data_IF_881536862175
#
_entry.id   IF_881536862175
#
_cell.length_a   1.000
_cell.length_b   1.000
_cell.length_c   1.000
_cell.angle_alpha   90.00
_cell.angle_beta   90.00
_cell.angle_gamma   90.00
#
_symmetry.space_group_name_H-M   'P 1'
#
loop_
_entity.id
_entity.type
_entity.pdbx_description
1 polymer ?
#
# COMPACT_ATOMS: atom_id res chain seq x y z
N UNK A 1 10.35 11.26 6.11
CA UNK A 1 9.66 10.48 4.48
C UNK A 1 9.81 12.18 3.97
N UNK A 2 11.12 12.03 2.59
CA UNK A 2 10.68 13.38 1.79
C UNK A 2 9.56 13.33 0.42
N UNK A 3 8.47 14.24 1.33
CA UNK A 3 7.48 14.67 0.75
C UNK A 3 7.49 16.47 0.71
N UNK A 4 7.94 16.94 -0.96
CA UNK A 4 7.81 18.09 -1.07
C UNK A 4 6.56 18.80 -1.05
N UNK A 5 6.15 19.31 0.18
CA UNK A 5 5.03 20.02 0.31
C UNK A 5 5.78 21.81 0.15
N UNK A 6 5.70 21.89 -0.70
CA UNK A 6 5.93 23.25 -0.77
C UNK A 6 7.60 24.17 -0.87
N UNK A 7 8.31 23.65 -1.13
CA UNK A 7 9.43 23.95 -0.96
C UNK A 7 9.88 24.48 0.51
N UNK A 8 9.46 24.70 1.64
CA UNK A 8 9.67 24.89 2.61
C UNK A 8 9.27 23.93 4.34
N UNK A 9 10.18 22.64 4.21
CA UNK A 9 10.63 22.38 5.51
C UNK A 9 10.84 20.83 5.41
N UNK A 10 11.71 20.38 5.36
CA UNK A 10 12.30 18.82 6.04
C UNK A 10 11.83 18.20 6.93
N UNK A 11 10.90 17.01 7.05
CA UNK A 11 10.49 16.32 8.41
C UNK A 11 11.07 14.79 7.50
N UNK A 12 12.15 14.39 8.72
CA UNK A 12 12.15 12.80 8.66
C UNK A 12 11.23 12.00 9.51
N UNK A 13 10.74 11.16 8.91
CA UNK A 13 9.59 10.09 9.47
C UNK A 13 10.18 8.95 10.28
N UNK A 14 11.02 8.71 11.95
CA UNK A 14 11.26 8.28 12.48
C UNK A 14 10.53 6.51 12.93
N UNK A 15 9.62 7.23 12.85
CA UNK A 15 8.14 6.18 13.48
C UNK A 15 7.41 5.50 12.71
N UNK A 16 6.45 4.49 13.30
CA UNK A 16 5.56 3.76 12.96
C UNK A 16 4.56 5.00 12.18
N UNK A 17 4.22 4.89 11.36
CA UNK A 17 3.12 5.92 10.92
C UNK A 17 1.47 5.90 11.06
N UNK A 18 1.38 4.73 11.72
CA UNK A 18 0.09 4.71 12.50
C UNK A 18 -0.08 5.49 13.81
N UNK A 19 0.74 6.03 14.12
CA UNK A 19 0.99 6.91 15.28
C UNK A 19 0.88 8.63 15.51
N UNK A 20 1.25 8.67 13.84
CA UNK A 20 0.79 10.30 13.30
C UNK A 20 -0.36 10.55 12.81
N UNK A 21 -0.74 11.18 13.98
CA UNK A 21 -2.30 11.61 14.42
C UNK A 21 -2.61 13.02 13.43
N UNK A 22 -1.33 13.39 12.23
CA UNK A 22 -1.73 14.50 11.31
C UNK A 22 -1.48 15.01 10.28
N UNK A 23 -0.66 13.29 9.38
CA UNK A 23 -0.73 12.98 7.94
C UNK A 23 -2.15 12.55 7.56
N UNK A 24 -2.67 14.20 7.09
CA UNK A 24 -3.69 14.24 6.29
C UNK A 24 -3.51 13.38 4.75
N UNK A 25 -3.18 12.41 4.24
CA UNK A 25 -2.83 11.75 3.25
C UNK A 25 -4.34 12.76 2.19
N UNK A 26 -4.54 13.23 1.02
CA UNK A 26 -4.85 13.52 -0.09
C UNK A 26 -5.02 11.84 -0.70
N UNK A 27 -6.17 11.20 -1.00
CA UNK A 27 -6.79 9.53 -1.49
C UNK A 27 -6.65 10.45 -2.83
N UNK A 28 -5.72 10.10 -3.54
CA UNK A 28 -5.74 10.24 -5.03
C UNK A 28 -5.79 8.78 -5.45
N UNK A 29 -6.75 8.84 -6.45
CA UNK A 29 -7.24 7.20 -6.73
C UNK A 29 -6.60 6.53 -7.35
N UNK A 30 -6.59 5.09 -6.94
CA UNK A 30 -5.35 4.31 -7.80
C UNK A 30 -5.80 3.38 -9.04
N UNK A 31 -7.05 3.06 -9.40
CA UNK A 31 -7.10 2.59 -11.03
C UNK A 31 -6.55 3.44 -11.83
N UNK A 32 -5.81 3.89 -12.64
CA UNK A 32 -5.45 4.64 -13.77
C UNK A 32 -5.86 3.79 -14.88
N UNK A 33 -6.63 4.74 -16.14
CA UNK A 33 -6.68 4.29 -17.26
C UNK A 33 -5.57 4.22 -18.25
N UNK A 34 -4.64 3.25 -17.94
CA UNK A 34 -3.56 3.64 -18.71
C UNK A 34 -2.94 3.86 -20.07
N UNK A 35 -2.87 4.75 -20.59
CA UNK A 35 -2.59 5.60 -21.80
C UNK A 35 -1.53 5.24 -22.40
N UNK A 36 -1.42 4.63 -23.85
CA UNK A 36 0.33 3.65 -24.29
C UNK A 36 0.19 4.89 -25.47
N UNK A 37 1.23 5.37 -25.58
CA UNK A 37 1.29 6.31 -26.69
C UNK A 37 2.65 5.88 -27.21
N UNK A 38 3.02 5.01 -28.09
CA UNK A 38 4.14 4.74 -28.84
C UNK A 38 4.98 5.73 -29.85
N UNK A 39 6.16 6.25 -29.51
CA UNK A 39 6.89 7.15 -30.30
C UNK A 39 6.93 6.42 -31.97
N UNK A 40 6.67 7.53 -33.03
CA UNK A 40 6.67 7.17 -34.52
C UNK A 40 7.62 6.01 -34.61
N UNK A 41 9.28 6.06 -33.71
CA UNK A 41 10.32 5.32 -33.85
C UNK A 41 10.23 3.70 -33.23
N UNK A 42 8.58 3.33 -32.28
CA UNK A 42 8.52 2.17 -32.36
C UNK A 42 7.33 1.91 -33.28
N UNK A 43 8.10 0.71 -34.58
CA UNK A 43 7.27 0.70 -35.94
C UNK A 43 6.28 -0.20 -35.30
N UNK A 44 5.07 -0.86 -35.76
CA UNK A 44 4.36 -2.16 -35.77
C UNK A 44 4.42 -2.04 -36.90
N UNK A 45 5.05 -3.62 -37.21
CA UNK A 45 4.91 -4.03 -38.36
C UNK A 45 4.09 -5.22 -38.25
N UNK A 46 3.97 -5.78 -39.86
CA UNK A 46 2.92 -6.64 -40.35
C UNK A 46 3.63 -8.25 -39.40
N UNK A 47 2.45 -8.80 -38.64
CA UNK A 47 2.89 -10.08 -37.93
C UNK A 47 2.78 -9.66 -36.82
N UNK A 48 2.40 -8.37 -35.79
CA UNK A 48 2.42 -8.13 -34.73
C UNK A 48 3.56 -8.09 -33.59
N UNK A 49 4.47 -8.01 -34.42
CA UNK A 49 5.98 -7.44 -33.98
C UNK A 49 6.42 -6.02 -33.70
N UNK A 50 6.78 -5.63 -32.91
CA UNK A 50 7.34 -4.34 -32.24
C UNK A 50 8.81 -4.42 -32.10
N UNK A 51 9.66 -3.81 -32.89
CA UNK A 51 10.88 -3.73 -32.52
C UNK A 51 11.61 -2.30 -32.95
N UNK A 52 13.30 -2.19 -32.22
CA UNK A 52 13.76 -0.85 -32.36
C UNK A 52 14.01 -0.97 -33.95
N UNK A 53 14.32 -0.06 -34.94
CA UNK A 53 15.00 -0.15 -36.29
C UNK A 53 16.09 0.76 -36.03
N UNK A 54 17.10 0.24 -35.34
CA UNK A 54 17.94 0.92 -34.59
C UNK A 54 19.16 1.30 -35.45
N UNK A 55 19.39 1.42 -36.72
CA UNK A 55 19.93 1.91 -37.61
C UNK A 55 18.71 3.21 -38.85
N UNK A 56 17.61 3.21 -38.45
CA UNK A 56 16.92 3.90 -39.10
C UNK A 56 16.37 3.44 -40.48
N UNK A 57 16.90 2.25 -40.69
CA UNK A 57 16.79 2.13 -42.27
C UNK A 57 15.76 0.98 -42.26
N UNK A 58 14.79 1.23 -41.79
CA UNK A 58 13.28 0.65 -42.04
C UNK A 58 13.28 -0.83 -41.55
N UNK A 59 13.99 -1.39 -40.88
CA UNK A 59 14.12 -3.09 -41.05
C UNK A 59 14.45 -3.54 -39.14
N UNK A 60 13.61 -3.90 -38.88
CA UNK A 60 13.78 -4.77 -37.22
C UNK A 60 14.96 -5.70 -37.37
N UNK A 61 16.43 -5.46 -36.70
CA UNK A 61 17.43 -6.65 -36.29
C UNK A 61 16.48 -7.96 -36.14
N UNK A 62 16.28 -8.62 -36.88
CA UNK A 62 15.26 -10.13 -36.22
C UNK A 62 16.06 -11.09 -35.08
N UNK A 63 17.46 -10.87 -35.14
CA UNK A 63 18.50 -11.45 -34.49
C UNK A 63 18.31 -11.04 -32.92
N UNK A 64 18.00 -9.88 -32.90
CA UNK A 64 17.88 -9.41 -31.40
C UNK A 64 16.56 -9.15 -31.02
N UNK A 65 15.93 -9.98 -30.29
CA UNK A 65 14.55 -10.31 -29.22
C UNK A 65 14.72 -9.79 -27.91
N UNK A 66 15.18 -8.86 -27.63
CA UNK A 66 15.50 -8.22 -26.55
C UNK A 66 14.49 -7.37 -25.81
N UNK A 67 13.65 -7.39 -26.55
CA UNK A 67 12.37 -6.45 -26.30
C UNK A 67 11.38 -6.96 -27.31
N UNK A 68 9.61 -7.63 -26.77
CA UNK A 68 9.01 -7.63 -26.96
C UNK A 68 7.92 -6.23 -26.80
N UNK A 69 7.44 -4.98 -27.40
CA UNK A 69 6.43 -4.31 -26.84
C UNK A 69 5.18 -5.02 -26.57
N UNK A 70 4.70 -6.24 -27.02
CA UNK A 70 3.47 -6.63 -25.97
C UNK A 70 4.18 -7.07 -24.72
N UNK A 71 4.70 -7.35 -24.56
CA UNK A 71 5.70 -7.82 -23.23
C UNK A 71 6.18 -6.57 -22.28
N UNK A 72 6.27 -5.52 -23.02
CA UNK A 72 6.40 -4.01 -22.52
C UNK A 72 5.16 -3.18 -21.53
N UNK A 73 4.11 -3.99 -22.80
CA UNK A 73 3.06 -3.79 -22.01
C UNK A 73 2.55 -4.31 -20.32
N UNK A 74 3.10 -5.92 -20.81
CA UNK A 74 2.74 -6.63 -19.98
C UNK A 74 3.84 -6.27 -18.50
N UNK A 75 4.98 -5.70 -18.39
CA UNK A 75 5.87 -5.24 -18.04
C UNK A 75 5.02 -4.14 -16.82
N UNK A 76 4.60 -3.11 -17.79
CA UNK A 76 4.06 -1.79 -17.06
C UNK A 76 2.76 -2.54 -16.32
N UNK A 77 2.00 -3.28 -16.57
CA UNK A 77 0.32 -4.26 -16.02
C UNK A 77 1.27 -4.39 -14.68
N UNK A 78 2.07 -5.65 -14.94
CA UNK A 78 3.33 -5.95 -13.89
C UNK A 78 3.42 -4.85 -12.63
N UNK A 79 3.83 -3.88 -13.27
CA UNK A 79 5.13 -3.10 -11.93
C UNK A 79 3.72 -2.05 -11.54
N UNK A 80 2.56 -2.01 -12.07
CA UNK A 80 1.59 -1.23 -11.51
C UNK A 80 0.79 -2.39 -10.35
N UNK A 81 -0.02 -3.45 -10.84
CA UNK A 81 -0.05 -4.45 -10.05
C UNK A 81 1.17 -5.26 -8.86
N UNK A 82 2.23 -4.83 -8.94
CA UNK A 82 3.05 -5.01 -7.83
C UNK A 82 2.72 -4.22 -6.81
N UNK A 83 2.41 -2.64 -7.04
CA UNK A 83 2.94 -1.98 -6.60
C UNK A 83 0.77 -1.66 -5.64
N UNK A 84 -0.08 -2.11 -5.98
CA UNK A 84 -1.45 -2.22 -5.70
C UNK A 84 -1.08 -3.69 -4.82
N UNK A 85 -1.27 -4.38 -5.57
CA UNK A 85 -1.05 -5.63 -4.70
C UNK A 85 -0.50 -5.39 -2.97
N UNK A 86 0.28 -4.42 -2.72
CA UNK A 86 0.62 -4.34 -1.76
C UNK A 86 -0.24 -3.98 -0.24
N UNK A 87 -1.57 -4.00 -1.06
CA UNK A 87 -3.02 -3.53 -0.15
C UNK A 87 -3.67 -4.89 0.08
N UNK A 88 -3.17 -5.57 -0.73
CA UNK A 88 -4.18 -6.96 -0.92
C UNK A 88 -3.72 -7.63 0.34
N UNK A 89 -4.80 -7.99 1.47
CA UNK A 89 -6.16 -8.14 0.97
C UNK A 89 -7.25 -7.19 1.35
N UNK A 90 -6.61 -5.85 1.74
CA UNK A 90 -7.49 -4.54 2.27
C UNK A 90 -7.79 -4.16 0.65
N UNK A 91 -9.55 -3.91 0.28
CA UNK A 91 -9.71 -3.28 -0.87
C UNK A 91 -9.09 -1.35 -0.68
N UNK A 92 -8.90 -1.04 -2.15
CA UNK A 92 -8.48 0.54 -2.13
C UNK A 92 -9.88 0.86 -2.37
N UNK A 93 -10.39 1.63 -1.53
CA UNK A 93 -11.56 2.38 -1.60
C UNK A 93 -11.75 3.31 -2.84
N UNK A 94 -11.92 3.07 -4.28
CA UNK A 94 -11.91 3.97 -5.24
C UNK A 94 -13.24 4.17 -5.54
N UNK A 95 -14.75 4.67 -4.71
CA UNK A 95 -15.74 4.63 -4.97
C UNK A 95 -16.16 5.86 -5.70
N UNK A 96 -15.86 7.64 -5.09
CA UNK A 96 -15.31 8.20 -5.24
C UNK A 96 -14.74 9.01 -5.94
N UNK A 97 -13.93 8.00 -7.04
CA UNK A 97 -12.74 9.02 -7.15
C UNK A 97 -12.75 8.76 -9.17
N UNK A 98 -12.22 9.79 -9.85
CA UNK A 98 -11.76 10.01 -10.93
C UNK A 98 -10.34 9.52 -11.22
N UNK A 99 -10.32 8.22 -12.39
CA UNK A 99 -9.09 7.66 -12.74
C UNK A 99 -8.07 8.72 -12.81
N UNK A 100 -7.05 8.45 -12.71
CA UNK A 100 -5.72 9.79 -13.02
C UNK A 100 -5.19 8.79 -14.12
N UNK A 101 -4.84 9.11 -15.62
CA UNK A 101 -4.50 8.46 -16.57
C UNK A 101 -2.60 8.51 -16.12
N UNK A 102 -2.24 7.82 -16.71
CA UNK A 102 -0.81 7.29 -16.15
C UNK A 102 -0.60 7.28 -17.69
N UNK A 103 0.10 8.35 -18.40
CA UNK A 103 0.72 8.19 -20.23
C UNK A 103 1.92 7.83 -19.86
N UNK A 104 2.46 6.70 -20.90
CA UNK A 104 4.20 6.24 -20.96
C UNK A 104 4.28 6.56 -22.59
N UNK A 105 5.28 6.90 -22.65
CA UNK A 105 5.70 7.70 -23.95
C UNK A 105 6.93 7.44 -24.04
N UNK A 106 7.58 6.67 -25.23
CA UNK A 106 8.59 6.36 -25.26
C UNK A 106 9.06 7.50 -26.11
N UNK A 107 10.28 8.10 -25.52
CA UNK A 107 10.47 9.76 -26.42
C UNK A 107 12.30 8.94 -26.62
N UNK A 108 12.62 10.07 -27.47
CA UNK A 108 13.53 10.45 -28.38
C UNK A 108 14.23 11.65 -28.34
N UNK A 109 13.02 12.72 -27.55
CA UNK A 109 13.67 14.33 -27.71
C UNK A 109 14.47 14.35 -26.18
N UNK A 110 15.37 14.74 -26.92
CA UNK A 110 16.30 15.10 -25.39
C UNK A 110 15.86 16.13 -24.73
N UNK A 111 14.56 17.07 -25.30
CA UNK A 111 14.41 18.11 -24.19
C UNK A 111 13.28 17.30 -23.55
N UNK A 112 13.08 16.15 -23.47
CA UNK A 112 11.93 15.02 -22.04
C UNK A 112 12.79 15.28 -21.12
N UNK A 113 14.67 15.09 -21.65
CA UNK A 113 15.33 14.96 -20.07
C UNK A 113 16.15 16.02 -19.79
N UNK A 114 16.16 16.79 -19.79
CA UNK A 114 16.75 17.76 -20.15
C UNK A 114 17.02 18.04 -18.32
N UNK A 115 16.24 17.99 -17.34
CA UNK A 115 16.27 17.73 -15.98
C UNK A 115 17.42 16.55 -15.56
N UNK A 116 17.10 15.75 -16.07
CA UNK A 116 18.02 14.27 -16.12
C UNK A 116 17.98 13.69 -17.31
N UNK A 117 19.38 14.42 -17.69
CA UNK A 117 19.78 13.48 -19.04
C UNK A 117 20.36 11.88 -18.92
N UNK A 118 21.14 12.23 -17.84
CA UNK A 118 21.46 10.42 -17.54
C UNK A 118 20.37 9.67 -17.08
N UNK A 119 19.01 9.79 -17.63
CA UNK A 119 18.09 9.14 -16.72
C UNK A 119 17.43 7.91 -18.02
N UNK A 120 17.31 6.72 -17.68
CA UNK A 120 16.53 5.78 -18.46
C UNK A 120 15.70 5.88 -18.49
N UNK A 121 14.75 6.52 -17.72
CA UNK A 121 13.64 7.35 -17.76
C UNK A 121 13.07 8.09 -16.84
N UNK A 122 11.79 9.21 -16.70
CA UNK A 122 12.06 10.42 -15.91
C UNK A 122 10.48 10.40 -16.29
N UNK A 123 9.63 10.61 -14.84
CA UNK A 123 8.46 10.80 -14.76
C UNK A 123 8.22 12.19 -14.28
N UNK A 124 7.03 13.05 -15.48
CA UNK A 124 7.18 14.43 -15.21
C UNK A 124 5.50 14.91 -15.08
N UNK A 125 5.67 15.59 -14.37
CA UNK A 125 3.93 15.90 -12.86
C UNK A 125 3.97 17.26 -12.73
N UNK A 126 2.80 17.99 -12.63
CA UNK A 126 2.21 19.10 -12.46
C UNK A 126 1.43 18.91 -11.04
N UNK A 127 1.89 20.24 -10.28
CA UNK A 127 0.82 20.36 -9.35
C UNK A 127 -0.26 21.70 -9.46
N UNK A 128 -1.23 21.12 -8.78
CA UNK A 128 -2.37 22.20 -9.33
C UNK A 128 -1.77 23.23 -7.70
N UNK A 129 -2.39 24.18 -7.73
CA UNK A 129 -2.28 25.27 -6.56
C UNK A 129 -2.58 24.67 -5.14
N UNK A 130 -3.12 23.83 -4.54
CA UNK A 130 -3.63 22.90 -3.46
C UNK A 130 -2.59 21.65 -3.40
N UNK A 131 -1.97 21.58 -4.51
CA UNK A 131 -0.47 20.94 -3.96
C UNK A 131 -1.30 19.16 -4.38
N UNK A 132 -1.91 19.24 -4.78
CA UNK A 132 -2.64 17.84 -5.42
C UNK A 132 -2.03 17.61 -6.74
N UNK A 133 -2.03 16.83 -7.69
CA UNK A 133 -1.07 16.05 -8.78
C UNK A 133 -1.95 16.47 -9.67
N UNK A 134 -1.75 16.87 -10.86
CA UNK A 134 -2.45 17.46 -12.67
C UNK A 134 -2.51 16.13 -12.98
N UNK A 135 -3.71 14.99 -12.66
CA UNK A 135 -3.77 14.12 -13.58
C UNK A 135 -3.80 13.78 -15.21
N UNK A 136 -4.23 15.01 -15.85
CA UNK A 136 -3.86 15.18 -17.10
C UNK A 136 -2.27 15.49 -17.38
N UNK A 137 -1.49 16.13 -16.92
CA UNK A 137 -0.01 16.39 -17.14
C UNK A 137 0.76 15.13 -17.00
N UNK A 138 0.39 14.08 -16.26
CA UNK A 138 1.03 13.13 -15.69
C UNK A 138 2.15 12.37 -17.61
N UNK A 139 3.29 12.16 -17.27
CA UNK A 139 4.00 11.08 -18.49
C UNK A 139 5.27 10.97 -17.36
N UNK A 140 5.28 9.83 -18.19
CA UNK A 140 6.32 8.28 -17.94
C UNK A 140 7.09 8.64 -18.97
N UNK A 141 8.23 9.30 -19.25
CA UNK A 141 9.04 9.18 -20.63
C UNK A 141 9.57 8.24 -20.30
N UNK A 142 9.97 6.81 -21.55
CA UNK A 142 11.17 6.07 -21.33
C UNK A 142 11.54 6.38 -22.31
N UNK A 143 13.22 6.52 -22.19
CA UNK A 143 13.96 6.80 -22.96
C UNK A 143 14.56 5.87 -24.08
N UNK A 144 14.18 6.21 -25.22
CA UNK A 144 14.91 5.56 -26.37
C UNK A 144 15.71 5.69 -27.19
N UNK A 145 16.27 6.88 -26.67
CA UNK A 145 17.99 7.46 -27.60
C UNK A 145 18.52 7.97 -26.55
N UNK A 146 20.10 7.80 -27.04
CA UNK A 146 21.63 7.53 -26.91
C UNK A 146 21.96 8.97 -26.40
N UNK A 147 21.50 9.84 -27.58
CA UNK A 147 22.69 10.96 -27.80
C UNK A 147 21.76 12.25 -26.96
N UNK A 148 21.22 11.68 -26.31
CA UNK A 148 20.19 12.85 -25.31
C UNK A 148 21.01 12.76 -24.10
N UNK A 149 21.41 11.23 -23.79
CA UNK A 149 21.69 11.24 -21.63
C UNK A 149 23.08 11.92 -21.79
N UNK A 150 23.50 12.63 -22.69
CA UNK A 150 25.03 13.31 -22.54
C UNK A 150 25.86 12.66 -21.68
N UNK A 151 25.91 11.10 -21.76
CA UNK A 151 26.92 9.81 -21.16
C UNK A 151 27.94 9.90 -22.60
N UNK A 152 29.28 10.47 -22.12
CA UNK A 152 30.20 11.00 -23.02
C UNK A 152 31.23 9.42 -22.36
N UNK A 153 31.21 8.40 -23.33
CA UNK A 153 32.34 7.35 -22.23
C UNK A 153 33.63 7.63 -22.14
N UNK A 154 34.20 7.52 -20.98
CA UNK A 154 35.00 7.97 -20.21
C UNK A 154 36.61 7.94 -21.04
N UNK A 155 36.92 7.35 -22.12
CA UNK A 155 37.98 7.25 -22.49
C UNK A 155 38.14 7.12 -24.38
N UNK A 156 38.47 8.16 -24.91
CA UNK A 156 38.36 8.70 -26.37
C UNK A 156 38.79 7.40 -26.75
N UNK A 157 39.06 6.60 -26.77
CA UNK A 157 39.58 5.50 -27.73
C UNK A 157 39.06 4.32 -28.23
N UNK A 158 37.86 4.02 -28.04
CA UNK A 158 36.73 3.18 -28.34
C UNK A 158 35.95 3.72 -29.02
N UNK A 159 35.95 5.19 -29.79
CA UNK A 159 34.77 6.27 -30.23
C UNK A 159 34.28 5.34 -31.67
N UNK A 160 34.40 4.23 -31.96
CA UNK A 160 34.07 3.35 -33.29
C UNK A 160 32.83 2.57 -33.33
N UNK A 161 32.65 1.40 -32.37
CA UNK A 161 32.37 -0.06 -32.87
C UNK A 161 31.33 -0.46 -31.76
N UNK A 162 31.36 0.02 -30.67
CA UNK A 162 29.71 -0.70 -29.96
C UNK A 162 28.63 0.14 -29.64
N UNK A 163 27.70 0.79 -30.45
CA UNK A 163 26.23 1.57 -30.00
C UNK A 163 26.44 1.25 -28.71
N UNK A 164 26.29 2.51 -27.75
CA UNK A 164 26.10 2.03 -26.01
C UNK A 164 24.71 2.43 -25.53
N UNK A 165 23.98 1.99 -26.53
CA UNK A 165 22.28 1.69 -26.87
C UNK A 165 22.29 1.54 -24.49
N UNK A 166 21.70 2.03 -23.83
CA UNK A 166 21.29 1.36 -22.59
C UNK A 166 19.45 0.90 -23.25
N UNK A 167 19.86 -0.67 -23.38
CA UNK A 167 18.92 -1.93 -23.63
C UNK A 167 18.04 -2.01 -22.59
N UNK A 168 16.47 -1.71 -22.69
CA UNK A 168 15.86 -3.06 -22.14
C UNK A 168 15.49 -4.15 -22.32
N UNK A 169 15.65 -4.92 -21.35
CA UNK A 169 14.71 -6.14 -21.68
C UNK A 169 13.26 -6.26 -21.03
N UNK A 170 12.83 -6.72 -21.58
CA UNK A 170 11.01 -7.18 -21.12
C UNK A 170 11.27 -8.70 -20.67
N UNK A 171 12.04 -9.80 -20.71
CA UNK A 171 11.99 -11.02 -20.72
C UNK A 171 13.65 -11.18 -19.81
N UNK A 172 13.19 -12.48 -18.44
CA UNK A 172 14.50 -12.22 -17.76
C UNK A 172 15.36 -13.23 -18.29
N UNK A 173 14.99 -14.34 -19.00
CA UNK A 173 15.62 -14.79 -19.97
C UNK A 173 16.65 -14.52 -21.33
N UNK A 174 16.46 -13.09 -21.34
CA UNK A 174 17.09 -12.19 -22.35
C UNK A 174 17.65 -10.89 -21.56
N UNK A 175 18.93 -11.38 -20.44
CA UNK A 175 19.63 -11.23 -20.08
C UNK A 175 21.11 -10.76 -20.44
N UNK A 176 21.23 -11.32 -21.09
CA UNK A 176 22.69 -11.06 -22.26
C UNK A 176 22.60 -10.59 -23.61
N UNK A 177 23.47 -9.64 -23.95
CA UNK A 177 23.58 -8.68 -24.60
C UNK A 177 24.90 -9.41 -25.68
N UNK A 178 25.11 -9.78 -26.78
CA UNK A 178 26.20 -10.37 -27.54
C UNK A 178 27.49 -9.51 -27.28
N UNK A 179 27.82 -8.31 -26.54
CA UNK A 179 28.86 -7.55 -26.59
C UNK A 179 28.94 -6.71 -25.23
N UNK A 180 28.52 -7.46 -24.22
CA UNK A 180 28.81 -6.92 -22.48
C UNK A 180 27.51 -5.07 -22.20
N UNK A 181 27.46 -5.37 -23.36
CA UNK A 181 26.41 -4.01 -23.37
C UNK A 181 25.30 -3.53 -21.98
N UNK A 182 25.13 -2.91 -21.02
CA UNK A 182 24.38 -2.87 -20.06
C UNK A 182 22.98 -3.03 -20.34
N UNK A 183 21.86 -4.00 -20.34
CA UNK A 183 20.95 -4.42 -20.13
C UNK A 183 20.26 -3.87 -18.68
N UNK A 184 19.07 -3.13 -19.18
CA UNK A 184 18.14 -2.87 -17.82
C UNK A 184 16.80 -3.20 -17.68
N UNK A 185 16.38 -3.62 -16.67
CA UNK A 185 14.93 -4.50 -16.72
C UNK A 185 13.77 -3.47 -16.73
N UNK A 186 13.20 -3.75 -18.10
CA UNK A 186 11.88 -2.82 -18.30
C UNK A 186 11.07 -2.63 -17.05
N UNK A 187 10.53 -3.68 -16.25
CA UNK A 187 9.93 -3.74 -14.88
C UNK A 187 10.21 -2.39 -14.13
N UNK A 188 11.90 -3.13 -13.52
CA UNK A 188 12.28 -2.56 -12.74
C UNK A 188 12.53 -0.71 -12.85
N UNK A 189 12.67 -0.47 -14.04
CA UNK A 189 12.66 1.03 -14.55
C UNK A 189 11.36 1.73 -14.41
N UNK A 190 10.21 0.84 -14.86
CA UNK A 190 8.90 1.31 -14.68
C UNK A 190 8.27 0.86 -13.07
N UNK A 191 8.90 -0.03 -12.08
CA UNK A 191 8.29 0.37 -11.10
C UNK A 191 9.29 1.16 -10.60
N UNK A 192 9.91 2.05 -10.88
CA UNK A 192 10.35 2.97 -10.47
C UNK A 192 10.16 4.51 -10.57
N UNK A 193 9.78 4.69 -11.81
CA UNK A 193 8.76 5.31 -12.62
C UNK A 193 7.61 5.70 -11.83
N UNK A 194 7.07 4.42 -12.03
CA UNK A 194 5.38 4.44 -11.35
C UNK A 194 5.64 5.02 -9.85
N UNK A 195 6.64 4.78 -9.23
CA UNK A 195 6.75 5.36 -7.63
C UNK A 195 6.56 6.94 -7.86
N UNK A 196 7.31 7.14 -8.60
CA UNK A 196 7.39 8.87 -8.81
C UNK A 196 6.33 9.21 -9.58
N UNK A 197 5.48 8.70 -9.95
CA UNK A 197 3.85 8.74 -10.58
C UNK A 197 3.01 8.45 -9.26
N UNK A 198 3.31 7.62 -8.56
CA UNK A 198 2.62 8.06 -6.77
C UNK A 198 3.16 9.03 -6.05
N UNK A 199 3.76 9.59 -6.49
CA UNK A 199 4.59 10.88 -5.86
C UNK A 199 5.34 10.91 -4.47
N UNK A 200 5.96 9.27 -4.77
CA UNK A 200 7.36 9.57 -4.02
C UNK A 200 8.60 9.71 -4.66
N UNK A 201 9.11 10.20 -3.88
CA UNK A 201 10.63 10.61 -4.37
C UNK A 201 11.58 10.02 -3.86
N UNK A 202 12.89 10.19 -4.53
CA UNK A 202 13.82 8.85 -4.46
C UNK A 202 14.59 8.85 -3.18
N UNK A 203 14.49 8.15 -2.60
CA UNK A 203 15.07 7.65 -1.29
C UNK A 203 16.75 7.92 -1.35
N UNK A 204 17.19 8.89 -0.46
CA UNK A 204 18.50 9.52 0.11
C UNK A 204 19.32 8.42 0.67
N UNK A 205 20.58 8.14 0.39
CA UNK A 205 21.21 7.41 1.71
C UNK A 205 20.71 7.75 3.06
N UNK A 206 20.30 8.25 3.43
CA UNK A 206 20.05 8.67 5.21
C UNK A 206 18.31 8.19 5.68
N UNK A 207 17.68 7.89 4.47
CA UNK A 207 16.24 7.57 5.37
C UNK A 207 15.39 6.65 4.77
N UNK A 208 16.40 5.38 3.82
CA UNK A 208 15.85 4.18 3.14
C UNK A 208 16.75 2.83 2.83
N UNK A 209 15.97 2.50 2.52
CA UNK A 209 16.74 0.65 2.06
C UNK A 209 17.45 1.02 0.73
N UNK A 210 18.62 1.30 0.67
CA UNK A 210 20.09 1.44 -0.61
C UNK A 210 19.44 0.54 -1.97
N UNK A 211 18.98 -0.92 -1.57
CA UNK A 211 18.44 -1.37 -2.33
C UNK A 211 16.99 -1.94 -2.53
N UNK A 212 16.35 -0.33 -2.66
CA UNK A 212 14.85 -0.57 -2.64
C UNK A 212 14.38 0.08 -4.33
N UNK A 213 13.54 -0.22 -4.60
CA UNK A 213 12.81 0.21 -6.50
C UNK A 213 13.66 1.99 -6.26
N UNK A 214 13.44 2.66 -5.28
CA UNK A 214 12.84 4.42 -4.99
C UNK A 214 14.71 4.74 -4.54
N UNK A 215 15.35 3.51 -4.52
CA UNK A 215 16.78 4.26 -4.05
C UNK A 215 17.05 5.16 -5.30
N UNK A 216 18.33 6.69 -5.03
CA UNK A 216 18.99 7.56 -5.43
C UNK A 216 20.03 6.55 -6.17
N UNK A 217 20.58 4.81 -5.86
CA UNK A 217 21.34 4.88 -6.02
C UNK A 217 21.12 4.02 -7.70
N UNK A 218 22.14 4.65 -8.65
CA UNK A 218 21.67 3.89 -10.40
C UNK A 218 21.36 2.73 -10.32
N UNK A 219 20.33 2.39 -11.33
CA UNK A 219 19.89 1.40 -11.38
C UNK A 219 20.94 0.21 -11.92
N UNK A 220 21.00 -0.98 -11.45
CA UNK A 220 22.39 -1.76 -11.53
C UNK A 220 21.59 -2.53 -13.02
N UNK A 221 22.51 -2.56 -13.89
CA UNK A 221 22.38 -3.50 -15.06
C UNK A 221 22.26 -5.50 -15.07
N UNK A 222 20.86 -5.80 -15.68
CA UNK A 222 21.05 -7.35 -15.68
C UNK A 222 20.20 -7.78 -14.11
N UNK A 223 20.01 -6.69 -13.46
CA UNK A 223 19.51 -6.84 -12.28
C UNK A 223 17.71 -6.64 -12.09
N UNK A 224 16.61 -7.53 -11.77
CA UNK A 224 15.56 -7.01 -11.05
C UNK A 224 15.73 -6.74 -9.59
N UNK A 225 14.78 -5.16 -9.34
CA UNK A 225 14.58 -4.79 -7.96
C UNK A 225 13.01 -4.95 -8.08
N UNK A 226 13.10 -5.28 -6.43
CA UNK A 226 11.97 -5.55 -6.27
C UNK A 226 11.32 -4.57 -5.15
N UNK A 227 10.19 -3.77 -5.18
CA UNK A 227 10.01 -2.85 -3.99
C UNK A 227 9.96 -3.16 -2.91
N UNK A 228 10.82 -2.49 -2.20
CA UNK A 228 11.63 -2.88 -0.93
C UNK A 228 10.20 -2.78 0.53
N UNK A 229 10.82 -3.49 1.48
CA UNK A 229 9.98 -3.25 2.61
C UNK A 229 9.36 -1.74 2.90
N UNK A 230 10.10 -0.98 2.79
CA UNK A 230 9.99 0.99 3.25
C UNK A 230 9.01 1.28 1.89
N UNK A 231 9.04 1.17 0.79
CA UNK A 231 8.54 1.41 -0.07
C UNK A 231 6.95 1.11 0.04
N UNK A 232 7.18 -0.35 0.49
CA UNK A 232 5.43 -0.87 0.72
C UNK A 232 4.80 -0.26 1.46
N UNK A 233 5.98 0.16 2.99
CA UNK A 233 5.67 0.73 3.82
C UNK A 233 4.65 2.10 3.70
N UNK A 234 5.39 2.83 2.98
CA UNK A 234 5.03 4.21 2.40
C UNK A 234 3.55 4.07 1.67
N UNK A 235 3.57 3.62 0.37
CA UNK A 235 2.68 2.98 -0.33
C UNK A 235 1.39 2.71 0.44
N UNK A 236 1.26 1.82 1.60
CA UNK A 236 0.22 1.01 2.64
C UNK A 236 0.08 2.44 3.22
N UNK A 237 0.63 3.39 3.36
CA UNK A 237 0.00 4.74 4.76
C UNK A 237 -1.00 5.69 3.24
N UNK A 238 -0.43 5.89 2.40
CA UNK A 238 -0.86 6.85 1.45
C UNK A 238 -1.73 6.15 0.61
N UNK A 239 -1.81 5.10 0.40
CA UNK A 239 -3.00 4.43 -0.91
C UNK A 239 -3.47 3.27 -0.12
N UNK A 240 -3.07 2.34 0.52
CA UNK A 240 -4.19 1.53 1.62
C UNK A 240 -4.97 2.31 2.44
N UNK A 241 -6.34 1.93 2.13
CA UNK A 241 -7.34 2.18 3.28
C UNK A 241 -6.34 1.08 4.38
N UNK A 242 -6.59 2.29 5.93
CA UNK A 242 -7.04 1.26 7.25
C UNK A 242 -7.75 0.45 6.65
N UNK A 243 -7.41 -1.14 6.65
CA UNK A 243 -7.97 -2.06 7.14
C UNK A 243 -9.19 -1.43 8.22
N UNK A 244 -10.38 -1.48 7.35
CA UNK A 244 -11.49 -1.03 7.90
C UNK A 244 -11.12 -1.46 9.11
N UNK A 245 -11.22 -1.42 10.24
CA UNK A 245 -11.42 -2.39 11.64
C UNK A 245 -13.18 -2.28 11.54
N UNK A 246 -13.28 -3.38 10.56
CA UNK A 246 -14.72 -4.40 10.86
C UNK A 246 -14.18 -4.43 12.65
N UNK A 247 -14.93 -3.47 13.25
CA UNK A 247 -14.73 -3.68 14.45
C UNK A 247 -15.47 -4.97 14.94
N UNK A 248 -14.63 -5.61 14.87
CA UNK A 248 -15.18 -7.29 14.91
C UNK A 248 -16.98 -6.96 15.89
N UNK A 249 -17.71 -7.17 15.76
CA UNK A 249 -19.10 -6.45 15.77
C UNK A 249 -18.76 -6.18 16.81
N UNK A 250 -18.56 -4.47 17.60
CA UNK A 250 -17.70 -4.34 18.78
C UNK A 250 -18.16 -5.19 19.53
N UNK A 251 -17.44 -6.45 20.31
CA UNK A 251 -17.97 -7.57 21.00
C UNK A 251 -18.76 -6.77 21.65
N UNK A 252 -20.09 -6.91 22.01
CA UNK A 252 -21.26 -6.13 22.62
C UNK A 252 -20.76 -6.03 23.85
N UNK A 253 -20.43 -4.59 24.38
CA UNK A 253 -20.07 -4.38 25.79
C UNK A 253 -21.70 -4.84 26.80
N UNK A 254 -21.15 -6.26 27.33
CA UNK A 254 -22.39 -6.29 28.01
C UNK A 254 -23.10 -5.59 29.32
N UNK A 255 -23.84 -4.71 29.00
CA UNK A 255 -24.38 -4.06 30.01
C UNK A 255 -24.89 -4.29 30.94
N UNK A 256 -24.70 -4.76 31.97
CA UNK A 256 -25.83 -5.08 33.08
C UNK A 256 -25.93 -4.26 33.81
N UNK A 257 -27.60 -4.49 34.04
CA UNK A 257 -28.67 -3.67 35.27
C UNK A 257 -28.51 -4.46 36.68
N UNK A 258 -28.82 -4.28 37.74
CA UNK A 258 -29.66 -5.37 38.76
C UNK A 258 -30.31 -4.49 39.30
N UNK A 259 -31.64 -5.05 39.49
CA UNK A 259 -32.76 -4.33 40.15
C UNK A 259 -33.42 -5.55 41.46
N UNK A 260 -33.65 -5.19 42.18
CA UNK A 260 -33.56 -3.82 43.50
C UNK A 260 -32.23 -3.70 43.57
N UNK A 261 -31.62 -2.53 43.87
CA UNK A 261 -29.90 -2.04 44.33
C UNK A 261 -30.14 -1.00 45.30
N UNK A 262 -30.07 -1.35 46.41
CA UNK A 262 -30.30 -2.27 47.71
C UNK A 262 -31.15 -3.04 47.24
N UNK A 263 -31.18 -4.48 47.49
CA UNK A 263 -32.25 -5.02 47.73
C UNK A 263 -32.83 -5.52 49.21
N UNK A 264 -34.13 -5.59 49.11
CA UNK A 264 -34.32 -5.86 50.97
C UNK A 264 -35.22 -6.91 51.13
N UNK A 265 -35.17 -7.88 49.85
CA UNK A 265 -36.00 -8.84 49.31
C UNK A 265 -34.76 -10.15 49.11
N UNK A 266 -35.11 -11.38 49.16
CA UNK A 266 -34.38 -12.51 48.93
C UNK A 266 -34.25 -13.03 47.66
N UNK A 267 -34.14 -11.87 46.61
CA UNK A 267 -33.94 -11.81 45.18
C UNK A 267 -34.01 -10.52 44.44
N UNK A 268 -32.85 -10.93 43.72
CA UNK A 268 -32.63 -9.74 42.51
C UNK A 268 -32.94 -10.31 41.19
N UNK A 269 -33.05 -9.06 40.70
CA UNK A 269 -33.64 -9.49 38.84
C UNK A 269 -31.89 -8.62 38.28
N UNK A 270 -31.87 -9.78 37.02
CA UNK A 270 -30.77 -9.18 36.34
C UNK A 270 -30.96 -9.10 35.21
N UNK A 271 -30.76 -7.39 34.17
CA UNK A 271 -30.91 -7.09 33.03
C UNK A 271 -29.92 -6.91 32.17
N UNK A 272 -30.02 -7.60 31.17
CA UNK A 272 -28.58 -7.85 29.73
C UNK A 272 -29.23 -6.78 29.07
N UNK A 273 -28.43 -5.44 28.78
CA UNK A 273 -28.66 -5.00 27.86
C UNK A 273 -27.70 -5.71 25.96
N UNK A 274 -28.96 -5.63 25.47
CA UNK A 274 -28.16 -6.86 23.74
C UNK A 274 -27.97 -8.35 24.56
N UNK A 275 -28.95 -8.47 25.05
CA UNK A 275 -28.26 -10.44 25.75
C UNK A 275 -28.23 -11.08 24.26
N UNK A 276 -27.11 -11.93 25.01
CA UNK A 276 -26.56 -12.93 24.43
C UNK A 276 -27.09 -14.10 23.49
N UNK A 277 -27.45 -14.48 21.98
CA UNK A 277 -27.67 -15.91 21.58
C UNK A 277 -27.43 -17.11 22.35
N UNK A 278 -26.42 -16.65 22.88
CA UNK A 278 -25.68 -17.98 24.27
C UNK A 278 -26.19 -17.91 24.98
N UNK A 279 -25.37 -19.18 25.94
CA UNK A 279 -25.92 -18.96 27.36
C UNK A 279 -24.49 -18.30 28.04
N UNK A 280 -24.82 -17.01 29.10
CA UNK A 280 -23.89 -16.60 29.83
C UNK A 280 -23.82 -17.48 30.93
N UNK A 281 -22.89 -17.52 31.68
CA UNK A 281 -22.18 -18.54 33.25
C UNK A 281 -22.51 -17.17 34.09
N UNK A 282 -23.08 -17.32 35.61
CA UNK A 282 -22.62 -16.14 36.39
C UNK A 282 -22.46 -16.94 37.23
N UNK A 283 -21.50 -15.73 38.10
CA UNK A 283 -20.97 -16.16 39.84
C UNK A 283 -21.44 -14.84 40.65
N UNK A 284 -21.84 -15.68 41.79
CA UNK A 284 -22.40 -14.35 43.02
C UNK A 284 -21.41 -14.77 43.82
N UNK A 285 -20.45 -13.59 44.40
CA UNK A 285 -19.23 -13.08 45.39
C UNK A 285 -19.44 -12.31 46.10
N UNK A 286 -18.94 -12.70 47.24
CA UNK A 286 -18.53 -11.74 48.38
C UNK A 286 -17.46 -10.93 48.22
N UNK A 287 -17.73 -9.77 49.03
CA UNK A 287 -16.49 -8.71 48.75
C UNK A 287 -15.48 -9.47 48.94
N UNK A 288 -15.01 -10.73 49.84
CA UNK A 288 -13.58 -11.86 50.38
C UNK A 288 -12.97 -12.88 49.23
N UNK A 289 -14.06 -12.61 47.99
CA UNK A 289 -14.36 -13.45 46.66
C UNK A 289 -14.90 -14.70 47.07
N UNK A 290 -15.16 -15.11 48.66
CA UNK A 290 -16.11 -16.43 48.29
C UNK A 290 -17.19 -16.25 47.91
N UNK A 291 -16.83 -17.26 46.67
CA UNK A 291 -18.59 -17.80 46.15
C UNK A 291 -19.68 -18.25 46.86
N UNK A 292 -20.96 -17.82 46.30
CA UNK A 292 -21.99 -18.25 47.58
C UNK A 292 -23.04 -18.80 46.48
N UNK A 293 -23.25 -18.18 44.96
CA UNK A 293 -24.30 -18.79 44.14
C UNK A 293 -23.37 -18.65 42.50
N UNK A 294 -23.38 -19.98 41.97
CA UNK A 294 -23.31 -19.61 40.28
C UNK A 294 -24.36 -20.33 39.71
N UNK A 295 -24.48 -19.87 38.46
CA UNK A 295 -25.54 -20.47 37.62
C UNK A 295 -25.51 -19.94 36.27
N UNK A 296 -26.36 -20.58 35.21
CA UNK A 296 -27.00 -19.80 34.07
C UNK A 296 -27.73 -18.85 33.91
N UNK A 297 -27.63 -17.95 32.40
CA UNK A 297 -28.67 -17.52 32.15
C UNK A 297 -28.97 -17.81 31.12
N UNK A 298 -30.30 -18.26 30.51
CA UNK A 298 -30.07 -18.58 29.02
C UNK A 298 -30.74 -17.08 27.91
N UNK A 299 -30.77 -17.59 26.90
CA UNK A 299 -30.53 -16.75 25.73
C UNK A 299 -32.27 -15.69 25.87
N UNK A 300 -32.97 -17.01 26.48
CA UNK A 300 -34.82 -16.42 26.45
C UNK A 300 -35.15 -15.69 27.99
N UNK A 301 -33.70 -16.12 29.23
CA UNK A 301 -34.74 -15.33 30.13
C UNK A 301 -33.60 -14.14 30.60
N UNK A 302 -34.13 -13.34 29.79
CA UNK A 302 -33.94 -11.28 30.47
C UNK A 302 -34.90 -10.78 30.65
N UNK A 303 -35.39 -10.39 31.80
CA UNK A 303 -34.25 -10.24 32.83
C UNK A 303 -34.49 -11.75 33.39
N UNK A 304 -33.25 -12.52 34.11
CA UNK A 304 -33.06 -13.34 35.19
C UNK A 304 -33.29 -12.81 36.50
N UNK A 305 -34.46 -13.14 37.23
CA UNK A 305 -34.43 -13.92 38.47
C UNK A 305 -33.66 -14.87 39.55
N UNK A 306 -33.27 -14.25 40.47
CA UNK A 306 -32.08 -15.18 40.97
C UNK A 306 -32.65 -14.70 42.61
N UNK A 307 -32.69 -15.87 43.36
CA UNK A 307 -33.19 -15.98 44.69
C UNK A 307 -31.87 -16.10 45.77
N UNK A 308 -31.55 -15.44 46.95
CA UNK A 308 -30.63 -14.97 47.45
C UNK A 308 -31.32 -15.39 48.90
N UNK A 309 -32.14 -16.45 49.53
CA UNK A 309 -32.70 -16.56 50.27
C UNK A 309 -32.00 -16.80 51.39
N UNK A 310 -30.24 -17.34 51.02
CA UNK A 310 -29.39 -18.45 51.78
C UNK A 310 -27.94 -17.14 52.41
N UNK A 311 -28.30 -16.18 51.45
CA UNK A 311 -27.24 -14.69 51.60
C UNK A 311 -27.27 -14.26 53.23
N UNK A 312 -26.53 -13.51 53.33
CA UNK A 312 -26.39 -12.53 54.73
C UNK A 312 -26.97 -11.11 54.74
N UNK A 313 -27.06 -10.26 55.21
CA UNK A 313 -26.87 -8.53 54.22
C UNK A 313 -25.45 -8.24 54.47
N UNK A 314 -25.05 -7.68 53.46
CA UNK A 314 -23.65 -7.40 53.24
C UNK A 314 -23.38 -6.83 51.65
N UNK A 315 -22.20 -6.50 51.32
CA UNK A 315 -22.03 -6.34 49.68
C UNK A 315 -21.57 -7.31 49.01
N UNK A 316 -22.13 -7.45 47.58
CA UNK A 316 -21.63 -8.53 46.69
C UNK A 316 -21.17 -8.04 45.10
N UNK A 317 -20.70 -8.63 44.21
CA UNK A 317 -20.56 -9.23 43.71
C UNK A 317 -20.94 -10.09 42.72
N UNK A 318 -21.35 -9.54 41.27
CA UNK A 318 -21.92 -11.12 40.26
C UNK A 318 -20.98 -10.38 38.71
N UNK A 319 -20.39 -11.74 38.97
CA UNK A 319 -19.38 -11.93 37.87
C UNK A 319 -20.07 -12.53 36.45
N UNK A 320 -20.50 -11.60 35.71
CA UNK A 320 -20.86 -12.55 34.24
C UNK A 320 -19.60 -12.87 33.57
N UNK A 321 -19.73 -14.14 32.74
CA UNK A 321 -18.63 -14.48 31.66
C UNK A 321 -19.24 -15.16 30.73
N UNK A 322 -18.57 -14.71 29.19
CA UNK A 322 -19.21 -14.42 27.90
C UNK A 322 -18.56 -14.91 27.03
N UNK A 323 -18.10 -15.81 26.29
CA UNK A 323 -16.73 -15.89 25.25
C UNK A 323 -15.63 -14.94 25.48
N UNK A 324 -15.66 -15.31 26.27
CA UNK A 324 -14.01 -14.89 27.55
C UNK A 324 -14.00 -13.43 27.93
N UNK A 325 -15.06 -12.80 27.73
CA UNK A 325 -15.12 -11.68 28.28
C UNK A 325 -15.95 -11.41 29.97
N UNK A 326 -15.72 -10.61 30.64
CA UNK A 326 -16.25 -10.79 32.18
C UNK A 326 -16.56 -9.56 32.13
N UNK A 327 -17.93 -9.24 32.64
CA UNK A 327 -18.25 -8.11 33.03
C UNK A 327 -18.30 -8.85 34.92
N UNK A 328 -18.37 -7.25 35.77
CA UNK A 328 -18.82 -7.07 36.86
C UNK A 328 -19.54 -6.67 37.50
N UNK A 329 -21.18 -6.52 38.12
CA UNK A 329 -21.65 -5.91 38.93
C UNK A 329 -21.75 -5.76 40.44
N UNK A 330 -21.55 -4.62 41.30
CA UNK A 330 -21.96 -4.41 42.75
C UNK A 330 -22.96 -4.73 43.25
N UNK A 331 -23.46 -5.21 44.02
CA UNK A 331 -25.03 -4.67 44.44
C UNK A 331 -25.05 -4.92 46.18
N UNK A 332 -25.81 -4.70 47.01
CA UNK A 332 -26.44 -4.52 48.47
C UNK A 332 -27.28 -5.38 48.72
N UNK A 333 -27.07 -6.49 49.41
CA UNK A 333 -28.44 -7.09 50.29
C UNK A 333 -28.47 -6.58 51.69
N UNK A 334 -29.84 -5.93 52.24
CA UNK A 334 -30.58 -5.19 53.40
C UNK A 334 -31.48 -5.89 53.93
N UNK A 335 -31.45 -6.89 54.65
CA UNK A 335 -32.44 -8.09 55.60
C UNK A 335 -33.06 -6.88 56.65
#
# INVERSE_FOLDING_TARGET
>A
YYFCKDGKGERICSSNPLNESDLKFHKECLPPQINYTSSQLLQYYPFGTWGYDYDNNGQIDKSENYFDASDARNEVDESLNEWFAICSPIPINNKDCNPCPLNIIWSSDSRDFIAFPDALATTKYEYNPDCSIKCDHQVVYINIDQETTGWVPLSSTFYFQIPTKRFFYTNPNHKKTPKGMPLYSMKTTLQHEIGHWLGFGHQDNKCGDVNGIMTINPLKPATEWAISYDDRCMFMKVYCCEPSLVKEPSEREISVKIFPNPTNINAINIQINNPSSELINFEIVTIIGTSILTGEILPNENPKTISLNNASSGVYYIILKHNGQQEVVQFIINK
#
